data_IF_949459498028
#
_entry.id   IF_949459498028
#
_cell.length_a   1.000
_cell.length_b   1.000
_cell.length_c   1.000
_cell.angle_alpha   90.00
_cell.angle_beta   90.00
_cell.angle_gamma   90.00
#
_symmetry.space_group_name_H-M   'P 1'
#
loop_
_entity.id
_entity.type
_entity.pdbx_description
1 polymer ?
#
# COMPACT_ATOMS: atom_id res chain seq x y z
N UNK A 1 43.23 -20.37 40.02
CA UNK A 1 43.06 -20.39 38.61
C UNK A 1 41.89 -20.84 38.47
N UNK A 2 40.46 -21.01 38.12
CA UNK A 2 40.01 -21.14 37.09
C UNK A 2 38.84 -20.22 36.41
N UNK A 3 39.46 -19.40 35.56
CA UNK A 3 37.77 -18.55 35.14
C UNK A 3 36.91 -19.61 34.13
N UNK A 4 35.98 -19.43 34.61
CA UNK A 4 34.60 -20.45 33.88
C UNK A 4 34.14 -19.53 32.52
N UNK A 5 34.63 -20.61 31.47
CA UNK A 5 34.23 -19.65 30.22
C UNK A 5 32.52 -19.52 30.00
N UNK A 6 32.03 -18.20 30.30
CA UNK A 6 30.59 -17.96 30.01
C UNK A 6 30.23 -17.83 28.09
N UNK A 7 30.64 -18.63 27.39
CA UNK A 7 30.33 -18.80 26.13
C UNK A 7 28.87 -18.27 26.33
N UNK A 8 28.62 -16.87 25.89
CA UNK A 8 27.42 -16.22 25.16
C UNK A 8 26.18 -16.97 24.95
N UNK A 9 25.26 -17.16 25.83
CA UNK A 9 24.09 -18.04 25.40
C UNK A 9 23.69 -17.57 24.24
N UNK A 10 23.85 -15.99 24.13
CA UNK A 10 23.52 -15.22 22.70
C UNK A 10 24.00 -15.99 21.59
N UNK A 11 24.80 -16.41 21.80
CA UNK A 11 25.74 -16.98 20.45
C UNK A 11 25.68 -18.86 20.50
N UNK A 12 25.09 -19.33 21.43
CA UNK A 12 24.61 -20.91 20.98
C UNK A 12 22.80 -20.77 20.54
N UNK A 13 22.29 -19.36 20.90
CA UNK A 13 20.85 -19.64 20.57
C UNK A 13 21.00 -18.80 18.97
N UNK A 14 21.73 -18.14 18.85
CA UNK A 14 22.12 -17.73 17.32
C UNK A 14 22.25 -18.91 16.37
N UNK A 15 23.18 -20.23 16.49
CA UNK A 15 23.87 -21.06 15.88
C UNK A 15 22.12 -21.73 15.77
N UNK A 16 21.68 -22.27 17.03
CA UNK A 16 20.61 -22.94 17.06
C UNK A 16 19.25 -22.70 15.97
N UNK A 17 19.31 -21.26 15.71
CA UNK A 17 18.08 -20.72 14.93
C UNK A 17 18.64 -20.59 13.72
N UNK A 18 19.89 -20.42 13.35
CA UNK A 18 20.28 -20.25 12.08
C UNK A 18 20.68 -22.06 11.11
N UNK A 19 20.42 -22.70 12.26
CA UNK A 19 20.69 -24.21 12.31
C UNK A 19 19.09 -24.70 11.50
N UNK A 20 18.42 -24.26 12.97
CA UNK A 20 16.65 -24.45 12.20
C UNK A 20 16.46 -23.92 11.13
N UNK A 21 16.41 -22.74 11.01
CA UNK A 21 16.17 -21.68 9.44
C UNK A 21 16.34 -22.28 8.20
N UNK A 22 17.52 -23.32 8.25
CA UNK A 22 18.44 -23.84 7.33
C UNK A 22 19.42 -22.40 6.17
N UNK A 23 19.34 -21.31 7.33
CA UNK A 23 20.37 -20.50 6.94
C UNK A 23 21.89 -20.43 6.68
N UNK A 24 22.21 -20.94 4.88
CA UNK A 24 23.40 -20.89 4.62
C UNK A 24 24.03 -19.62 5.25
N UNK A 25 25.17 -19.22 5.75
CA UNK A 25 25.92 -18.71 5.60
C UNK A 25 26.54 -17.95 4.40
N UNK A 26 25.93 -16.40 3.64
CA UNK A 26 26.63 -15.93 3.05
C UNK A 26 25.80 -15.66 1.57
N UNK A 27 24.54 -16.08 2.04
CA UNK A 27 23.62 -15.16 1.01
C UNK A 27 23.21 -13.48 1.08
N UNK A 28 23.64 -13.00 0.38
CA UNK A 28 23.52 -11.50 0.50
C UNK A 28 21.86 -11.70 0.21
N UNK A 29 21.24 -10.77 1.32
CA UNK A 29 20.10 -10.40 1.18
C UNK A 29 19.94 -9.57 0.19
N UNK A 30 19.53 -10.58 -1.47
CA UNK A 30 18.73 -9.52 -2.35
C UNK A 30 17.48 -8.80 -1.95
N UNK A 31 18.00 -7.46 -1.79
CA UNK A 31 17.05 -6.27 -1.76
C UNK A 31 15.95 -6.97 -2.92
N UNK A 32 14.97 -7.77 -2.74
CA UNK A 32 14.13 -8.24 -3.30
C UNK A 32 13.29 -6.69 -3.83
N UNK A 33 13.96 -6.09 -4.54
CA UNK A 33 13.16 -5.18 -4.95
C UNK A 33 11.54 -5.34 -5.96
N UNK A 34 10.71 -5.31 -5.24
CA UNK A 34 9.77 -5.80 -5.76
C UNK A 34 9.29 -5.22 -6.96
N UNK A 35 8.43 -5.88 -8.31
CA UNK A 35 8.36 -5.29 -9.38
C UNK A 35 8.00 -3.79 -9.15
N UNK A 36 8.72 -3.02 -9.92
CA UNK A 36 8.79 -1.53 -10.07
C UNK A 36 7.60 -1.05 -10.43
N UNK A 37 6.14 -1.81 -10.60
CA UNK A 37 5.08 -1.81 -10.50
C UNK A 37 4.56 -3.50 -10.08
N UNK A 38 4.25 -3.75 -9.37
CA UNK A 38 3.07 -4.29 -8.93
C UNK A 38 1.74 -4.41 -8.84
N UNK A 39 1.26 -3.46 -10.01
CA UNK A 39 -0.03 -2.93 -10.60
C UNK A 39 -0.52 -3.93 -11.42
N UNK A 40 -1.44 -4.46 -11.40
CA UNK A 40 -2.28 -4.83 -12.79
C UNK A 40 -2.58 -4.09 -13.80
N UNK A 41 -2.76 -4.57 -15.37
CA UNK A 41 -2.49 -3.82 -16.11
C UNK A 41 -4.39 -2.85 -16.01
N UNK A 42 -3.35 -1.61 -16.25
CA UNK A 42 -4.27 -0.64 -16.24
C UNK A 42 -5.41 -0.73 -17.52
N UNK A 43 -6.85 -1.19 -16.92
CA UNK A 43 -8.09 -1.23 -18.01
C UNK A 43 -7.92 0.59 -18.08
N UNK A 44 -8.99 0.57 -19.45
CA UNK A 44 -8.81 1.39 -20.20
C UNK A 44 -10.42 2.70 -19.75
N UNK A 45 -9.91 3.83 -19.04
CA UNK A 45 -10.93 4.69 -18.66
C UNK A 45 -11.73 5.67 -19.71
N UNK A 46 -12.97 4.93 -19.99
CA UNK A 46 -13.82 5.66 -20.78
C UNK A 46 -14.87 6.90 -19.78
N UNK A 47 -15.08 8.34 -20.33
CA UNK A 47 -15.52 8.93 -19.71
C UNK A 47 -16.64 9.55 -20.57
N UNK A 48 -18.17 8.85 -20.06
CA UNK A 48 -19.15 9.46 -21.14
C UNK A 48 -19.94 10.52 -20.76
N UNK A 49 -19.43 11.37 -19.82
CA UNK A 49 -20.07 12.15 -19.15
C UNK A 49 -19.39 13.17 -18.95
N UNK A 50 -20.15 14.70 -18.49
CA UNK A 50 -19.59 15.80 -18.28
C UNK A 50 -19.01 16.23 -17.07
N UNK A 51 -18.67 15.18 -16.62
CA UNK A 51 -17.55 15.38 -14.99
C UNK A 51 -16.31 15.19 -15.36
N UNK A 52 -15.56 16.25 -14.75
CA UNK A 52 -14.03 16.27 -14.84
C UNK A 52 -13.28 15.09 -13.91
N UNK A 53 -12.49 14.93 -14.44
CA UNK A 53 -11.75 13.73 -13.50
C UNK A 53 -10.44 14.05 -13.13
N UNK A 54 -10.11 14.68 -12.26
CA UNK A 54 -8.17 14.31 -11.79
C UNK A 54 -7.58 13.31 -11.85
N UNK A 55 -6.54 13.23 -12.37
CA UNK A 55 -5.75 12.18 -12.23
C UNK A 55 -4.89 11.74 -10.82
N UNK A 56 -4.79 11.27 -10.18
CA UNK A 56 -4.37 10.44 -8.60
C UNK A 56 -4.17 8.59 -8.55
N UNK A 57 -3.46 9.04 -9.47
CA UNK A 57 -2.43 7.78 -10.11
C UNK A 57 -0.99 7.50 -9.54
N UNK A 58 -1.27 8.35 -8.97
CA UNK A 58 0.02 8.44 -7.57
C UNK A 58 -0.05 8.15 -6.71
N UNK A 59 -1.74 7.67 -6.31
CA UNK A 59 -1.91 6.91 -5.02
C UNK A 59 -2.12 5.44 -4.65
N UNK A 60 -1.18 4.65 -3.86
CA UNK A 60 -1.10 3.58 -3.66
C UNK A 60 -2.55 2.99 -3.35
N UNK A 61 -2.96 3.70 -2.02
CA UNK A 61 -4.37 3.66 -1.59
C UNK A 61 -5.25 4.88 -1.48
N UNK A 62 -6.40 5.17 -1.44
CA UNK A 62 -7.30 5.75 -1.12
C UNK A 62 -8.43 5.09 -0.01
N UNK A 63 -8.22 5.68 1.61
CA UNK A 63 -9.43 5.45 1.96
C UNK A 63 -10.37 6.20 2.70
N UNK A 64 -11.72 5.85 2.59
CA UNK A 64 -12.79 6.44 3.57
C UNK A 64 -13.67 6.03 4.75
N UNK A 65 -13.58 6.81 5.55
CA UNK A 65 -13.40 6.57 7.16
C UNK A 65 -14.95 7.09 7.18
N UNK A 66 -16.03 6.60 8.02
CA UNK A 66 -17.51 6.36 8.33
C UNK A 66 -17.41 6.47 9.79
N UNK A 67 -18.48 7.66 10.36
CA UNK A 67 -18.85 7.94 11.64
C UNK A 67 -18.94 6.55 12.64
N UNK A 68 -19.54 5.35 11.95
CA UNK A 68 -19.92 3.88 12.72
C UNK A 68 -18.83 3.29 12.64
N UNK A 69 -17.14 3.87 12.26
CA UNK A 69 -15.94 3.24 11.76
C UNK A 69 -15.61 2.30 10.99
N UNK A 70 -16.81 2.15 10.21
CA UNK A 70 -16.50 1.33 8.68
C UNK A 70 -16.13 2.14 7.88
N UNK A 71 -14.98 1.81 7.24
CA UNK A 71 -14.24 2.01 6.02
C UNK A 71 -13.94 1.37 4.62
N UNK A 72 -14.21 2.29 3.50
CA UNK A 72 -14.02 2.02 2.23
C UNK A 72 -12.90 1.91 1.38
N UNK A 73 -11.86 1.06 1.66
CA UNK A 73 -10.60 1.21 0.78
C UNK A 73 -10.37 0.55 -0.95
N UNK A 74 -10.05 1.63 -1.26
CA UNK A 74 -9.46 1.79 -2.55
C UNK A 74 -8.28 1.48 -3.29
N UNK A 75 -8.04 0.35 -3.78
CA UNK A 75 -6.25 0.25 -4.14
C UNK A 75 -5.92 0.93 -5.60
N UNK A 76 -4.95 1.19 -6.26
CA UNK A 76 -4.54 1.85 -7.02
C UNK A 76 -5.62 2.34 -7.91
N UNK A 77 -6.10 3.49 -7.11
CA UNK A 77 -7.33 4.64 -7.81
C UNK A 77 -6.33 5.32 -8.81
N UNK A 78 -7.04 5.43 -10.58
CA UNK A 78 -6.29 6.42 -10.82
C UNK A 78 -6.85 7.61 -11.60
N UNK A 79 -8.60 7.43 -11.20
CA UNK A 79 -9.05 8.59 -11.67
C UNK A 79 -10.30 9.22 -10.40
N UNK A 80 -10.14 10.60 -10.27
CA UNK A 80 -11.36 10.68 -9.11
C UNK A 80 -11.76 12.33 -9.43
N UNK A 81 -13.25 12.18 -9.41
CA UNK A 81 -14.07 13.31 -9.70
C UNK A 81 -14.93 13.31 -8.29
N UNK A 82 -15.01 14.97 -8.07
CA UNK A 82 -15.47 15.81 -6.58
C UNK A 82 -16.89 16.35 -7.19
N UNK A 83 -17.91 16.21 -7.12
CA UNK A 83 -19.07 16.94 -7.28
C UNK A 83 -19.78 17.85 -5.96
N UNK A 84 -20.29 18.98 -6.43
CA UNK A 84 -20.22 20.34 -5.50
C UNK A 84 -21.02 19.88 -3.75
N UNK A 85 -21.94 18.71 -4.09
CA UNK A 85 -22.48 17.98 -2.76
C UNK A 85 -20.92 17.13 -2.25
N UNK A 86 -19.53 16.86 -2.38
CA UNK A 86 -18.56 16.22 -1.87
C UNK A 86 -19.16 14.96 -2.09
N UNK A 87 -19.61 14.23 -3.37
CA UNK A 87 -19.74 12.72 -3.88
C UNK A 87 -18.76 12.84 -4.61
N UNK A 88 -17.88 11.41 -4.20
CA UNK A 88 -16.39 11.66 -4.71
C UNK A 88 -16.96 9.74 -5.81
N UNK A 89 -16.46 9.92 -7.27
CA UNK A 89 -16.18 9.47 -7.88
C UNK A 89 -14.95 8.33 -7.98
N UNK A 90 -14.52 7.64 -7.76
CA UNK A 90 -12.96 6.75 -7.93
C UNK A 90 -13.21 5.76 -9.23
N UNK A 91 -12.03 5.62 -9.88
CA UNK A 91 -11.88 4.83 -11.17
C UNK A 91 -10.37 3.90 -10.79
N UNK A 92 -10.06 2.82 -10.35
CA UNK A 92 -9.69 2.13 -10.30
C UNK A 92 -8.67 1.12 -11.38
N UNK A 93 -7.74 1.15 -11.32
CA UNK A 93 -6.66 0.23 -12.26
C UNK A 93 -7.52 -1.55 -12.60
N UNK A 94 -8.11 -1.83 -12.11
CA UNK A 94 -9.10 -2.93 -12.64
C UNK A 94 -10.26 -2.70 -12.64
N UNK A 95 -10.60 -1.58 -13.27
CA UNK A 95 -11.72 -0.93 -13.82
C UNK A 95 -13.19 -0.76 -13.33
N UNK A 96 -12.90 -0.78 -12.20
CA UNK A 96 -14.03 -0.58 -10.91
C UNK A 96 -14.38 0.90 -10.52
N UNK A 97 -15.55 1.13 -10.79
CA UNK A 97 -15.97 3.20 -10.43
C UNK A 97 -17.17 2.74 -9.22
N UNK A 98 -16.27 3.49 -8.01
CA UNK A 98 -17.02 3.48 -7.08
C UNK A 98 -17.75 4.84 -7.28
N UNK A 99 -18.80 4.97 -6.49
CA UNK A 99 -19.54 5.92 -6.07
C UNK A 99 -19.52 6.28 -4.65
N UNK A 100 -19.15 7.25 -3.74
CA UNK A 100 -18.71 7.54 -2.35
C UNK A 100 -19.45 8.56 -1.58
N UNK A 101 -21.04 8.32 -1.13
CA UNK A 101 -21.31 9.42 -0.24
C UNK A 101 -20.98 10.39 0.41
N UNK A 102 -21.46 11.01 0.57
CA UNK A 102 -20.44 12.11 1.72
C UNK A 102 -20.85 12.22 2.75
N UNK A 103 -20.76 11.42 3.59
CA UNK A 103 -21.13 10.61 4.63
C UNK A 103 -19.86 9.81 5.14
N UNK A 104 -19.20 10.27 4.78
CA UNK A 104 -17.55 10.46 5.42
C UNK A 104 -17.25 11.31 6.02
N UNK A 105 -16.24 10.88 7.26
CA UNK A 105 -15.42 12.22 8.06
C UNK A 105 -14.02 12.06 8.12
N UNK A 106 -13.81 11.34 7.04
CA UNK A 106 -12.10 11.68 6.94
C UNK A 106 -12.02 11.01 5.57
N UNK A 107 -10.65 11.36 5.17
CA UNK A 107 -9.94 10.53 3.90
C UNK A 107 -8.54 10.26 4.32
N UNK A 108 -7.93 8.55 4.06
CA UNK A 108 -6.32 8.60 4.30
C UNK A 108 -6.39 8.19 2.87
N UNK A 109 -5.11 8.52 2.00
CA UNK A 109 -3.79 8.60 1.15
C UNK A 109 -3.19 8.35 1.18
N UNK A 110 -2.04 7.50 0.49
CA UNK A 110 -0.66 6.79 0.69
C UNK A 110 -0.20 6.97 -0.72
N UNK A 111 0.56 7.72 -0.88
CA UNK A 111 1.13 8.08 -2.21
C UNK A 111 2.52 6.62 -2.52
N UNK A 112 2.70 6.47 -3.47
CA UNK A 112 2.87 5.63 -3.95
C UNK A 112 4.82 5.87 -3.62
N UNK A 113 5.77 4.76 -3.72
CA UNK A 113 7.34 5.39 -3.02
C UNK A 113 7.60 6.16 -4.27
N UNK A 114 8.07 7.62 -4.07
CA UNK A 114 8.91 8.34 -4.64
C UNK A 114 7.75 9.53 -5.24
N UNK A 115 6.52 9.14 -5.59
CA UNK A 115 5.81 9.84 -5.68
C UNK A 115 5.05 11.02 -4.86
N UNK A 116 4.77 12.49 -5.38
CA UNK A 116 4.13 13.58 -5.08
C UNK A 116 3.26 12.99 -3.79
N UNK A 117 2.80 13.59 -2.72
CA UNK A 117 2.05 13.61 -1.28
C UNK A 117 0.36 14.14 -2.30
N UNK A 118 0.56 14.90 -2.94
CA UNK A 118 -0.24 15.49 -2.86
C UNK A 118 -0.36 16.43 -4.05
N UNK A 119 -1.57 16.12 -4.79
CA UNK A 119 -1.49 16.56 -6.67
C UNK A 119 -3.22 17.35 -6.82
#
# INVERSE_FOLDING_TARGET
MVAEKKEDIVDQVRKEVEKELGMKEGKLVETVIGPEDSRPPQEQFINATRLRFNNINNELYRQYLYPNGANITINFPLKLSIDNRNIHRVFDSTGLSYFIPPSWIGIVSKAKPGAPNFT
#
